data_IF_380143656005
#
_entry.id   IF_380143656005
#
_cell.length_a   1.000
_cell.length_b   1.000
_cell.length_c   1.000
_cell.angle_alpha   90.00
_cell.angle_beta   90.00
_cell.angle_gamma   90.00
#
_symmetry.space_group_name_H-M   'P 1'
#
loop_
_entity.id
_entity.type
_entity.pdbx_description
1 polymer ?
#
# COMPACT_ATOMS: atom_id res chain seq x y z
N UNK A 1 14.07 -17.38 5.88
CA UNK A 1 13.40 -17.10 5.10
C UNK A 1 14.06 -16.24 3.93
N UNK A 2 13.92 -16.17 2.58
CA UNK A 2 14.86 -15.40 1.64
C UNK A 2 13.91 -14.09 2.04
N UNK A 3 14.53 -12.72 1.86
CA UNK A 3 13.24 -11.36 0.92
C UNK A 3 12.94 -11.75 -0.05
N UNK A 4 11.06 -11.62 0.49
CA UNK A 4 10.79 -11.58 -0.70
C UNK A 4 11.03 -10.39 -1.52
N UNK A 5 11.90 -10.82 -2.41
CA UNK A 5 12.54 -9.17 -2.63
C UNK A 5 11.36 -8.90 -4.22
N UNK A 6 10.59 -9.61 -4.93
CA UNK A 6 9.33 -9.74 -5.76
C UNK A 6 7.93 -8.92 -4.94
N UNK A 7 7.37 -7.47 -5.56
CA UNK A 7 6.81 -6.82 -5.15
C UNK A 7 5.06 -7.81 -4.99
N UNK A 8 3.67 -7.70 -3.99
CA UNK A 8 3.16 -7.88 -3.48
C UNK A 8 1.65 -7.60 -4.79
N UNK A 9 2.61 -7.38 -6.47
CA UNK A 9 1.41 -6.99 -6.91
C UNK A 9 0.34 -8.00 -7.69
N UNK A 10 0.45 -8.98 -7.47
CA UNK A 10 -0.76 -10.21 -7.91
C UNK A 10 -1.87 -10.47 -6.72
N UNK A 11 -0.94 -9.73 -5.86
CA UNK A 11 -2.15 -10.35 -4.41
C UNK A 11 -2.85 -8.94 -4.20
N UNK A 12 -2.04 -8.20 -4.49
CA UNK A 12 -2.61 -6.16 -4.60
C UNK A 12 -3.75 -5.94 -5.28
N UNK A 13 -3.63 -6.43 -6.62
CA UNK A 13 -4.96 -6.74 -7.67
C UNK A 13 -6.12 -7.83 -7.15
N UNK A 14 -5.49 -8.55 -6.89
CA UNK A 14 -6.93 -10.32 -6.21
C UNK A 14 -7.18 -9.18 -4.94
N UNK A 15 -6.74 -8.87 -3.98
CA UNK A 15 -7.61 -8.42 -3.02
C UNK A 15 -8.48 -6.99 -3.47
N UNK A 16 -8.25 -6.25 -3.81
CA UNK A 16 -8.87 -4.62 -4.88
C UNK A 16 -10.21 -5.37 -5.26
N UNK A 17 -9.76 -5.99 -6.40
CA UNK A 17 -10.66 -7.01 -7.27
C UNK A 17 -11.70 -7.40 -6.75
N UNK A 18 -11.32 -8.64 -5.96
CA UNK A 18 -12.25 -9.18 -4.59
C UNK A 18 -12.77 -8.08 -3.58
N UNK A 19 -12.49 -6.84 -3.43
CA UNK A 19 -13.34 -5.48 -2.83
C UNK A 19 -14.30 -4.75 -3.71
N UNK A 20 -14.37 -5.21 -5.19
CA UNK A 20 -15.01 -4.72 -6.29
C UNK A 20 -14.28 -3.35 -6.72
N UNK A 21 -12.93 -3.48 -6.85
CA UNK A 21 -12.65 -2.19 -7.11
C UNK A 21 -12.16 -2.56 -8.65
N UNK A 22 -11.90 -1.09 -9.60
CA UNK A 22 -11.51 -1.68 -10.97
C UNK A 22 -9.67 -1.46 -10.73
N UNK A 23 -9.05 -2.11 -11.15
CA UNK A 23 -7.42 -2.02 -10.68
C UNK A 23 -6.67 -1.64 -12.00
N UNK A 24 -6.57 -0.56 -12.59
CA UNK A 24 -5.53 -0.53 -13.50
C UNK A 24 -4.62 0.07 -13.18
N UNK A 25 -3.05 -0.59 -14.43
CA UNK A 25 -2.18 -0.45 -13.79
C UNK A 25 -0.75 -1.38 -14.10
N UNK A 26 0.17 -1.30 -14.21
CA UNK A 26 1.45 -2.54 -14.66
C UNK A 26 2.85 -1.84 -13.75
N UNK A 27 2.94 -3.44 -13.43
CA UNK A 27 3.85 -3.41 -12.10
C UNK A 27 3.79 -2.87 -10.76
N UNK A 28 4.51 -1.78 -10.12
CA UNK A 28 4.58 -1.66 -8.44
C UNK A 28 3.12 -0.76 -8.74
N UNK A 29 3.31 0.28 -9.81
CA UNK A 29 1.68 1.27 -9.44
C UNK A 29 0.68 0.99 -9.89
N UNK A 30 -0.13 0.41 -9.35
CA UNK A 30 -1.61 0.35 -9.59
C UNK A 30 -2.76 1.40 -9.19
N UNK A 31 -3.72 1.16 -9.50
CA UNK A 31 -4.95 2.12 -9.74
C UNK A 31 -6.42 1.63 -9.62
N UNK A 32 -6.80 1.59 -8.23
CA UNK A 32 -8.20 0.72 -7.60
C UNK A 32 -9.22 2.12 -7.72
N UNK A 33 -9.78 1.87 -9.02
CA UNK A 33 -10.92 2.66 -9.13
C UNK A 33 -11.99 1.86 -8.55
N UNK A 34 -13.56 3.17 -7.91
CA UNK A 34 -14.42 2.76 -7.89
C UNK A 34 -15.74 3.66 -7.68
N UNK A 35 -16.46 3.91 -7.85
CA UNK A 35 -17.60 4.69 -8.36
C UNK A 35 -18.10 5.65 -7.46
N UNK A 36 -17.62 6.01 -5.83
CA UNK A 36 -17.49 6.43 -5.11
C UNK A 36 -15.65 7.40 -4.15
N UNK A 37 -15.20 6.07 -5.02
CA UNK A 37 -13.92 6.99 -4.41
C UNK A 37 -12.27 6.03 -5.23
N UNK A 38 -11.42 6.52 -6.01
CA UNK A 38 -9.86 6.53 -6.57
C UNK A 38 -9.06 5.86 -5.45
N UNK A 39 -8.53 5.15 -5.83
CA UNK A 39 -7.16 4.45 -4.34
C UNK A 39 -6.24 3.96 -5.36
N UNK A 40 -4.79 4.74 -5.44
CA UNK A 40 -3.87 4.63 -5.57
C UNK A 40 -2.88 3.80 -5.13
N UNK A 41 -2.53 2.65 -5.60
CA UNK A 41 -2.09 1.49 -4.97
C UNK A 41 -0.32 1.40 -4.92
N UNK A 42 0.07 1.15 -4.50
CA UNK A 42 1.50 1.34 -4.95
C UNK A 42 1.83 -0.32 -4.29
N UNK A 43 2.65 -1.26 -4.61
CA UNK A 43 2.79 -2.63 -4.14
C UNK A 43 4.34 -2.17 -3.94
N UNK A 44 5.14 -2.25 -2.80
CA UNK A 44 6.38 -2.07 -2.17
C UNK A 44 6.89 -3.32 -1.63
N UNK A 45 8.11 -3.98 -2.39
CA UNK A 45 8.84 -4.74 -2.29
C UNK A 45 9.49 -4.90 -0.50
N UNK A 46 10.04 -6.05 -0.04
CA UNK A 46 10.29 -6.10 1.36
C UNK A 46 11.67 -5.00 1.69
N UNK A 47 12.62 -5.26 0.85
CA UNK A 47 13.64 -4.32 1.20
C UNK A 47 13.43 -3.05 0.74
N UNK A 48 12.82 -2.44 -0.31
CA UNK A 48 12.43 -0.89 -0.69
C UNK A 48 11.55 -0.33 0.56
N UNK A 49 10.45 -1.27 1.19
CA UNK A 49 9.71 -1.22 2.20
C UNK A 49 10.76 -0.48 3.48
N UNK A 50 11.77 -1.88 3.65
CA UNK A 50 12.67 -1.38 5.29
C UNK A 50 13.79 -0.53 4.86
N UNK A 51 14.03 0.13 3.57
CA UNK A 51 15.40 1.00 3.52
C UNK A 51 14.78 2.45 3.70
N UNK A 52 13.47 2.44 3.83
CA UNK A 52 13.17 4.04 3.85
C UNK A 52 12.65 4.27 2.45
N UNK A 53 13.34 4.13 1.31
CA UNK A 53 12.90 4.33 0.46
C UNK A 53 11.72 3.99 -0.36
N UNK A 54 11.07 4.81 0.59
CA UNK A 54 9.64 4.03 0.37
C UNK A 54 9.33 5.25 -1.04
N UNK A 55 8.98 4.56 -2.37
CA UNK A 55 7.98 5.37 -3.25
C UNK A 55 7.06 6.32 -2.91
N UNK A 56 7.47 7.54 -2.31
CA UNK A 56 6.26 8.18 -2.37
C UNK A 56 6.17 8.77 -3.75
N UNK A 57 5.85 8.06 -4.39
CA UNK A 57 5.60 8.29 -5.85
C UNK A 57 4.81 9.97 -6.06
N UNK A 58 5.46 10.93 -6.76
CA UNK A 58 5.85 12.13 -6.84
C UNK A 58 4.15 12.54 -6.62
N UNK A 59 3.86 13.72 -5.66
CA UNK A 59 3.09 14.74 -5.57
C UNK A 59 1.69 14.68 -6.51
N UNK A 60 0.95 13.31 -5.86
CA UNK A 60 -0.17 13.25 -6.80
C UNK A 60 -1.15 14.54 -6.49
N UNK A 61 -1.34 15.49 -6.85
CA UNK A 61 -2.40 16.58 -6.43
C UNK A 61 -3.10 16.23 -7.53
N UNK A 62 -4.57 15.58 -6.28
CA UNK A 62 -5.59 15.56 -6.51
C UNK A 62 -6.77 15.20 -5.66
N UNK A 63 -7.47 15.84 -5.11
CA UNK A 63 -7.97 16.27 -4.52
C UNK A 63 -9.10 15.19 -3.68
N UNK A 64 -8.75 14.42 -3.78
CA UNK A 64 -9.25 12.95 -2.76
C UNK A 64 -9.12 11.67 -2.99
N UNK A 65 -7.98 11.68 -3.32
CA UNK A 65 -6.87 10.07 -3.30
C UNK A 65 -6.64 9.53 -2.43
N UNK A 66 -6.88 8.39 -1.88
CA UNK A 66 -6.91 7.46 -0.85
C UNK A 66 -5.80 6.43 -1.19
N UNK A 67 -4.34 6.46 -1.03
CA UNK A 67 -3.22 6.31 -1.07
C UNK A 67 -3.08 4.51 -0.09
N UNK A 68 -3.01 3.62 -0.86
CA UNK A 68 -2.86 2.35 -0.55
C UNK A 68 -1.03 1.73 -0.51
N UNK A 69 -0.56 1.36 0.00
CA UNK A 69 0.61 0.65 -0.05
C UNK A 69 0.36 -0.55 0.46
N UNK A 70 0.51 -1.87 -0.58
CA UNK A 70 0.92 -3.21 -0.15
C UNK A 70 2.48 -3.76 -0.11
N UNK A 71 2.67 -4.28 1.31
CA UNK A 71 3.90 -5.00 0.98
C UNK A 71 3.53 -6.31 1.74
N UNK A 72 4.64 -6.90 2.11
CA UNK A 72 4.59 -8.36 2.84
C UNK A 72 4.42 -8.09 4.54
N UNK A 73 3.88 -8.61 5.17
CA UNK A 73 3.57 -8.44 6.76
C UNK A 73 4.75 -8.11 7.37
N UNK A 74 5.89 -9.04 7.50
CA UNK A 74 7.37 -8.42 7.97
C UNK A 74 7.52 -7.19 7.34
N UNK A 75 7.23 -6.43 6.52
CA UNK A 75 7.76 -4.73 6.23
C UNK A 75 6.79 -3.80 6.31
N UNK A 76 5.84 -4.34 6.39
CA UNK A 76 4.70 -3.95 7.17
C UNK A 76 4.74 -2.23 8.14
N UNK A 77 5.37 -3.36 9.08
CA UNK A 77 5.71 -2.04 10.97
C UNK A 77 6.75 -1.02 10.05
N UNK A 78 8.02 -1.26 9.19
CA UNK A 78 8.84 -0.45 8.91
C UNK A 78 8.06 0.74 8.26
N UNK A 79 7.27 0.25 6.77
CA UNK A 79 6.64 1.04 6.40
C UNK A 79 5.93 2.17 6.75
N UNK A 80 5.01 1.77 7.89
CA UNK A 80 3.85 2.24 8.87
C UNK A 80 4.81 3.12 9.76
N UNK A 81 6.07 2.89 10.10
CA UNK A 81 7.11 4.08 10.85
C UNK A 81 7.36 5.20 9.80
N UNK A 82 7.79 4.61 8.77
CA UNK A 82 8.31 6.02 8.07
C UNK A 82 7.17 6.68 7.40
N UNK A 83 6.07 5.87 7.11
CA UNK A 83 4.65 6.82 6.78
C UNK A 83 4.60 7.66 8.03
N UNK A 84 4.26 7.14 9.22
CA UNK A 84 3.99 8.30 10.71
C UNK A 84 4.86 9.03 10.37
N UNK A 85 6.73 8.83 10.33
CA UNK A 85 7.57 9.88 10.39
C UNK A 85 7.33 11.08 9.56
N UNK A 86 6.52 10.27 8.32
CA UNK A 86 6.20 11.66 7.13
C UNK A 86 5.39 12.43 7.19
N UNK A 87 4.50 11.88 8.15
CA UNK A 87 2.96 12.65 8.43
C UNK A 87 2.54 13.43 6.93
N UNK A 88 2.42 12.27 6.14
CA UNK A 88 1.93 13.08 4.60
C UNK A 88 0.29 13.57 4.71
N UNK A 89 0.20 14.55 4.12
CA UNK A 89 -1.08 15.63 4.20
C UNK A 89 -2.37 14.75 3.29
N UNK A 90 -2.26 13.70 2.78
CA UNK A 90 -3.23 12.52 2.21
C UNK A 90 -3.15 11.08 2.98
N UNK A 91 -4.46 10.64 2.96
CA UNK A 91 -4.86 9.63 3.50
C UNK A 91 -4.03 8.57 3.14
N UNK A 92 -3.38 7.58 3.80
CA UNK A 92 -2.37 6.38 3.67
C UNK A 92 -3.68 5.06 4.34
N UNK A 93 -3.39 3.90 3.50
CA UNK A 93 -3.10 2.28 4.14
C UNK A 93 -2.55 1.72 3.76
N UNK A 94 -1.90 0.70 4.56
CA UNK A 94 -0.82 -0.21 4.14
C UNK A 94 -1.60 -1.42 4.17
N UNK A 95 -0.86 -2.36 3.43
CA UNK A 95 -1.54 -3.67 3.06
C UNK A 95 -0.83 -4.61 3.29
N UNK A 96 -0.74 -5.14 4.10
CA UNK A 96 0.80 -6.32 5.22
C UNK A 96 -0.37 -8.11 4.12
N UNK A 97 0.51 -8.62 3.37
CA UNK A 97 0.30 -9.88 2.42
C UNK A 97 0.95 -10.59 3.11
N UNK A 98 0.45 -11.80 3.28
CA UNK A 98 0.98 -12.96 3.68
C UNK A 98 1.59 -14.17 2.36
N UNK A 99 2.51 -14.84 2.62
CA UNK A 99 2.74 -16.41 1.20
C UNK A 99 1.62 -16.62 1.23
N UNK A 100 0.70 -16.90 2.78
CA UNK A 100 -0.56 -17.30 2.67
C UNK A 100 -1.63 -17.23 1.97
N UNK A 101 -1.74 -16.24 1.70
CA UNK A 101 -2.80 -15.39 0.81
C UNK A 101 -3.71 -14.55 1.62
N UNK A 102 -2.96 -14.51 3.08
CA UNK A 102 -3.98 -13.43 4.42
C UNK A 102 -3.20 -12.09 3.88
N UNK A 103 -4.42 -11.10 4.73
CA UNK A 103 -3.93 -9.95 4.29
C UNK A 103 -4.44 -8.82 5.56
N UNK A 104 -3.24 -8.07 6.08
CA UNK A 104 -3.64 -7.01 7.12
C UNK A 104 -3.77 -5.45 6.32
N UNK A 105 -4.50 -4.85 7.03
CA UNK A 105 -4.84 -3.69 7.14
C UNK A 105 -4.41 -2.78 7.91
N UNK A 106 -3.54 -2.32 7.64
CA UNK A 106 -2.63 -0.83 8.78
C UNK A 106 -2.81 0.06 8.27
N UNK A 107 -3.88 1.40 9.07
CA UNK A 107 -4.01 2.71 9.04
C UNK A 107 -3.79 3.41 9.74
N UNK A 108 -2.93 4.59 9.42
CA UNK A 108 -3.11 5.89 10.58
C UNK A 108 -4.55 5.54 11.62
N UNK A 109 -4.60 4.80 12.26
CA UNK A 109 -5.45 4.90 13.40
C UNK A 109 -5.55 6.17 14.26
N UNK A 110 -6.26 7.07 14.40
CA UNK A 110 -6.34 8.08 15.05
C UNK A 110 -6.34 7.41 16.60
N UNK A 111 -4.84 7.53 17.76
CA UNK A 111 -5.30 6.89 18.46
C UNK A 111 -6.45 7.73 19.51
N UNK A 112 -7.51 6.73 20.01
CA UNK A 112 -8.82 7.12 20.56
C UNK A 112 -8.01 7.91 21.74
N UNK A 113 -8.46 9.33 22.10
CA UNK A 113 -8.04 9.91 23.04
C UNK A 113 -8.34 9.73 24.23
#
# INVERSE_FOLDING_TARGET
MAPVTMPPVEEAKSIFTRLGYAVSGEGTELRAERKWRTVHVTAVDGETATSGTCPIADGGHTEDHLRCFVTWKTSTAALRDSLRSLRPGYEWAIIGVDDAGDYEVVRDEPIPA
#
